data_IF_851694313626
#
_entry.id   IF_851694313626
#
_cell.length_a   1.000
_cell.length_b   1.000
_cell.length_c   1.000
_cell.angle_alpha   90.00
_cell.angle_beta   90.00
_cell.angle_gamma   90.00
#
_symmetry.space_group_name_H-M   'P 1'
#
loop_
_entity.id
_entity.type
_entity.pdbx_description
1 polymer ?
#
# COMPACT_ATOMS: atom_id res chain seq x y z
N UNK A 1 -11.56 6.78 5.92
CA UNK A 1 -10.28 6.97 6.74
C UNK A 1 -9.27 7.87 5.30
N UNK A 2 -8.00 8.34 6.03
CA UNK A 2 -7.59 8.75 5.32
C UNK A 2 -5.59 9.15 6.16
N UNK A 3 -4.98 8.52 4.95
CA UNK A 3 -3.25 8.29 6.03
C UNK A 3 -2.30 8.68 4.41
N UNK A 4 -0.71 8.96 4.84
CA UNK A 4 -0.09 9.59 4.27
C UNK A 4 1.21 8.34 4.50
N UNK A 5 1.58 7.70 3.80
CA UNK A 5 2.71 6.39 3.72
C UNK A 5 3.69 7.33 2.87
N UNK A 6 4.98 7.48 3.55
CA UNK A 6 6.45 7.74 3.14
C UNK A 6 7.03 6.89 2.50
N UNK A 7 7.57 7.01 1.71
CA UNK A 7 8.10 5.96 0.96
C UNK A 7 9.80 5.86 1.02
N UNK A 8 10.84 5.37 1.05
CA UNK A 8 12.03 5.36 0.67
C UNK A 8 12.75 6.50 -0.54
N UNK A 9 12.34 6.40 -1.67
CA UNK A 9 12.38 7.31 -2.48
C UNK A 9 10.79 6.94 -3.36
N UNK A 10 10.73 8.30 -4.61
CA UNK A 10 9.87 7.97 -5.00
C UNK A 10 9.61 7.50 -6.43
N UNK A 11 10.15 6.32 -6.29
CA UNK A 11 10.04 5.59 -7.62
C UNK A 11 9.51 4.19 -6.79
N UNK A 12 9.62 3.97 -5.64
CA UNK A 12 9.11 3.01 -4.43
C UNK A 12 7.23 3.80 -3.75
N UNK A 13 7.02 4.95 -3.90
CA UNK A 13 6.03 5.40 -4.42
C UNK A 13 5.12 5.35 -5.16
N UNK A 14 5.76 5.03 -6.79
CA UNK A 14 4.92 5.23 -7.49
C UNK A 14 4.80 3.54 -7.81
N UNK A 15 5.43 3.21 -7.29
CA UNK A 15 5.14 1.70 -6.97
C UNK A 15 4.13 1.12 -6.30
N UNK A 16 4.13 1.54 -4.99
CA UNK A 16 2.44 1.36 -3.93
C UNK A 16 1.54 2.03 -4.35
N UNK A 17 1.49 3.36 -4.63
CA UNK A 17 0.34 3.36 -5.66
C UNK A 17 -0.19 2.64 -6.61
N UNK A 18 0.89 1.76 -7.88
CA UNK A 18 0.03 1.28 -9.15
C UNK A 18 -0.10 -0.07 -8.07
N UNK A 19 0.47 -0.61 -7.66
CA UNK A 19 -0.33 -1.94 -6.58
C UNK A 19 -1.50 -1.92 -5.77
N UNK A 20 -1.64 -0.68 -5.12
CA UNK A 20 -3.12 -0.40 -4.36
C UNK A 20 -4.04 -0.03 -4.51
N UNK A 21 -4.36 0.56 -6.09
CA UNK A 21 -5.59 1.02 -6.57
C UNK A 21 -5.65 0.88 -7.74
N UNK A 22 -7.05 0.01 -8.21
CA UNK A 22 -7.33 0.08 -9.58
C UNK A 22 -8.18 0.87 -9.84
N UNK A 23 -7.95 2.08 -10.74
CA UNK A 23 -8.70 3.40 -10.99
C UNK A 23 -10.13 2.50 -11.60
N UNK A 24 -10.38 1.66 -12.24
CA UNK A 24 -11.78 1.12 -13.05
C UNK A 24 -12.63 0.08 -11.72
N UNK A 25 -12.02 -0.49 -10.96
CA UNK A 25 -12.84 -1.16 -10.27
C UNK A 25 -12.96 -0.55 -8.97
N UNK A 26 -12.12 0.09 -8.06
CA UNK A 26 -12.10 0.62 -6.66
C UNK A 26 -11.77 -0.42 -6.04
N UNK A 27 -10.49 -1.10 -6.53
CA UNK A 27 -10.32 -2.55 -5.70
C UNK A 27 -9.11 -2.09 -5.27
N UNK A 28 -8.23 -2.80 -5.05
CA UNK A 28 -6.70 -3.18 -4.64
C UNK A 28 -7.00 -4.44 -5.14
N UNK A 29 -5.17 -4.44 -5.85
CA UNK A 29 -4.62 -5.58 -6.05
C UNK A 29 -4.26 -6.56 -5.45
N UNK A 30 -4.14 -6.16 -4.06
CA UNK A 30 -2.96 -6.33 -3.24
C UNK A 30 -4.02 -7.59 -2.61
N UNK A 31 -3.19 -8.71 -2.09
CA UNK A 31 -4.22 -10.05 -2.01
C UNK A 31 -4.01 -9.94 0.03
N UNK A 32 -2.13 -9.56 0.18
CA UNK A 32 -1.99 -10.29 1.99
C UNK A 32 -0.67 -9.82 1.76
N UNK A 33 -0.28 -9.28 3.41
CA UNK A 33 1.19 -9.28 3.39
C UNK A 33 1.76 -10.68 3.73
N UNK A 34 2.80 -10.84 3.20
CA UNK A 34 3.37 -11.76 3.18
C UNK A 34 4.74 -11.69 4.09
N UNK A 35 5.46 -10.63 4.24
CA UNK A 35 6.81 -10.52 5.04
C UNK A 35 6.93 -9.12 5.82
N UNK A 36 7.24 -9.05 6.45
CA UNK A 36 8.04 -7.75 6.90
C UNK A 36 9.24 -7.76 7.48
N UNK A 37 10.31 -7.17 6.69
CA UNK A 37 11.63 -7.22 7.19
C UNK A 37 12.17 -5.40 7.26
N UNK A 38 12.42 -5.09 8.55
CA UNK A 38 12.86 -3.57 8.36
C UNK A 38 11.75 -2.79 7.69
N UNK A 39 12.01 -1.90 6.98
CA UNK A 39 11.32 -0.74 6.21
C UNK A 39 11.09 -1.27 4.95
N UNK A 40 10.98 -2.91 4.56
CA UNK A 40 10.65 -3.83 3.44
C UNK A 40 8.87 -4.02 3.92
N UNK A 41 8.47 -4.15 3.00
CA UNK A 41 7.18 -4.85 2.90
C UNK A 41 6.92 -5.58 1.56
N UNK A 42 6.39 -7.08 2.34
CA UNK A 42 6.60 -7.59 1.00
C UNK A 42 5.00 -8.05 0.60
N UNK A 43 4.44 -8.04 -0.05
CA UNK A 43 2.97 -8.27 -0.28
C UNK A 43 2.20 -8.82 -1.34
N UNK A 44 2.08 -9.98 -1.07
CA UNK A 44 1.17 -10.39 -2.57
C UNK A 44 -0.63 -9.75 -3.53
N UNK A 45 -0.40 -10.23 -4.56
CA UNK A 45 -1.02 -9.89 -5.63
C UNK A 45 -2.08 -11.10 -6.43
N UNK A 46 -3.20 -10.28 -7.32
CA UNK A 46 -4.32 -11.13 -7.63
C UNK A 46 -3.58 -11.92 -8.45
N UNK A 47 -2.57 -11.81 -9.24
CA UNK A 47 -1.59 -12.33 -10.25
C UNK A 47 -0.83 -13.40 -9.64
N UNK A 48 -0.73 -13.52 -8.35
CA UNK A 48 -0.07 -14.62 -7.47
C UNK A 48 1.07 -14.38 -7.63
N UNK A 49 1.69 -12.72 -7.92
CA UNK A 49 3.00 -12.46 -7.66
C UNK A 49 3.16 -11.49 -6.61
N UNK A 50 4.35 -11.76 -6.00
CA UNK A 50 5.29 -11.13 -4.80
C UNK A 50 5.79 -9.56 -5.47
N UNK A 51 5.72 -8.71 -4.29
CA UNK A 51 6.53 -8.03 -4.71
C UNK A 51 6.96 -7.16 -3.01
N UNK A 52 7.66 -6.36 -2.99
CA UNK A 52 8.74 -5.58 -1.95
C UNK A 52 8.22 -4.13 -2.39
N UNK A 53 8.15 -3.47 -1.08
CA UNK A 53 8.30 -2.39 -1.14
C UNK A 53 8.93 -1.55 -0.46
N UNK A 54 9.72 -0.62 -0.42
CA UNK A 54 10.57 -0.03 0.39
C UNK A 54 10.22 1.25 1.20
N UNK A 55 9.73 1.09 2.26
CA UNK A 55 9.12 2.77 2.94
C UNK A 55 10.31 3.26 3.51
N UNK A 56 9.87 4.38 4.45
CA UNK A 56 11.06 5.38 4.64
C UNK A 56 11.48 4.51 6.46
N UNK A 57 10.44 3.72 7.29
CA UNK A 57 11.01 3.54 8.11
C UNK A 57 10.45 2.60 8.21
N UNK A 58 10.57 1.61 9.91
CA UNK A 58 9.47 0.35 10.74
C UNK A 58 7.88 1.18 10.66
N UNK A 59 7.92 2.49 11.34
CA UNK A 59 7.12 2.76 11.62
C UNK A 59 5.55 3.17 10.59
N UNK A 60 6.27 3.49 9.06
CA UNK A 60 5.24 3.61 7.62
C UNK A 60 4.99 2.46 7.18
N UNK A 61 5.96 0.83 7.95
CA UNK A 61 5.37 -0.08 7.75
C UNK A 61 4.23 -0.52 8.28
N UNK A 62 4.22 -0.35 9.72
CA UNK A 62 3.42 -1.04 10.30
C UNK A 62 1.67 0.48 10.79
N UNK A 63 2.17 1.12 10.05
CA UNK A 63 1.07 2.25 10.06
C UNK A 63 0.46 1.60 8.68
N UNK A 64 1.09 1.61 6.77
CA UNK A 64 0.49 1.01 6.29
C UNK A 64 0.38 -0.65 6.45
N UNK A 65 0.78 -1.40 7.11
CA UNK A 65 0.28 -2.64 7.02
C UNK A 65 -1.62 -2.77 8.32
N UNK A 66 -1.14 -1.92 9.27
CA UNK A 66 -2.73 -1.55 9.83
C UNK A 66 -4.10 -1.73 8.98
N UNK A 67 -3.41 -0.46 8.16
CA UNK A 67 -4.69 0.70 7.44
C UNK A 67 -4.91 -0.35 6.47
N UNK A 68 -4.05 -0.90 5.76
CA UNK A 68 -4.48 -2.03 4.60
C UNK A 68 -5.04 -3.29 4.76
N UNK A 69 -4.94 -3.76 5.61
CA UNK A 69 -5.54 -4.98 6.81
C UNK A 69 -6.66 -5.11 6.30
N UNK A 70 -7.66 -4.16 6.65
CA UNK A 70 -9.00 -3.88 6.95
C UNK A 70 -9.57 -3.89 5.28
N UNK A 71 -8.78 -3.71 4.32
CA UNK A 71 -9.29 -3.76 2.83
C UNK A 71 -9.26 -5.07 2.07
N UNK A 72 -8.00 -5.29 2.60
CA UNK A 72 -7.67 -7.16 2.22
C UNK A 72 -9.08 -7.70 2.73
N UNK A 73 -9.40 -7.53 3.87
CA UNK A 73 -9.99 -8.29 4.85
C UNK A 73 -11.66 -7.72 4.05
N UNK A 74 -11.44 -7.34 3.26
CA UNK A 74 -13.12 -6.69 2.43
C UNK A 74 -13.47 -5.61 3.81
N UNK A 75 -13.32 -5.31 4.64
CA UNK A 75 -14.17 -4.25 5.60
C UNK A 75 -14.25 -2.86 5.17
N UNK A 76 -13.37 -2.66 4.37
CA UNK A 76 -13.39 -1.16 3.51
C UNK A 76 -13.01 -1.60 2.56
N UNK A 77 -13.60 -0.15 1.60
CA UNK A 77 -13.13 -0.14 0.34
C UNK A 77 -12.25 0.97 -0.02
N UNK A 78 -11.06 1.09 -0.71
CA UNK A 78 -9.75 1.82 -1.27
C UNK A 78 -10.87 3.21 -2.18
N UNK A 79 -10.46 4.32 -1.97
CA UNK A 79 -11.47 5.21 -2.85
C UNK A 79 -10.75 6.46 -3.55
N UNK A 80 -9.26 6.29 -3.19
CA UNK A 80 -8.08 7.05 -3.97
C UNK A 80 -6.92 6.89 -2.98
N UNK A 81 -5.48 7.03 -4.63
CA UNK A 81 -4.36 7.43 -3.92
C UNK A 81 -3.72 8.47 -4.61
N UNK A 82 -3.01 9.45 -4.50
CA UNK A 82 -2.26 10.58 -5.11
C UNK A 82 -1.22 10.40 -4.06
N UNK A 83 -0.13 10.57 -5.32
CA UNK A 83 1.70 10.54 -4.78
C UNK A 83 2.04 11.59 -5.23
N UNK A 84 2.81 11.98 -4.23
CA UNK A 84 3.14 13.41 -3.76
C UNK A 84 5.23 13.20 -3.27
N UNK A 85 5.92 13.14 -4.84
CA UNK A 85 6.62 12.61 -4.39
C UNK A 85 7.55 11.40 -4.34
N UNK A 86 7.54 11.54 -2.83
CA UNK A 86 8.00 10.30 -1.77
C UNK A 86 7.33 9.87 -1.07
N UNK A 87 5.71 10.89 -1.04
CA UNK A 87 4.52 10.09 -0.34
C UNK A 87 3.79 9.49 -1.02
N UNK A 88 2.83 9.03 -0.49
CA UNK A 88 1.39 8.10 -0.83
C UNK A 88 0.63 8.68 -0.34
N UNK A 89 -0.71 9.24 -0.14
CA UNK A 89 -2.02 9.65 0.34
C UNK A 89 -2.75 8.31 -0.07
N UNK A 90 -3.37 7.80 0.56
CA UNK A 90 -4.52 6.84 0.73
C UNK A 90 -5.55 7.32 1.45
N UNK A 91 -6.74 6.90 0.46
CA UNK A 91 -8.25 7.34 1.33
C UNK A 91 -8.58 5.87 1.20
N UNK A 92 -9.59 5.45 2.61
CA UNK A 92 -10.74 4.40 2.24
C UNK A 92 -12.39 4.91 3.11
N UNK A 93 -12.88 4.27 2.86
CA UNK A 93 -14.27 4.85 3.54
C UNK A 93 -14.06 4.38 4.86
#
# INVERSE_FOLDING_TARGET
>A
MKIQITCEDKYEAQKLASLIFIKEGKETYITGILNVVKNELVISLKDKSAHSILLKNEDEVENFADFIQSVIDKEHTLISTKINEYVVEIVKE
#
